data_IF_845533247624
#
_entry.id   IF_845533247624
#
_cell.length_a   1.000
_cell.length_b   1.000
_cell.length_c   1.000
_cell.angle_alpha   90.00
_cell.angle_beta   90.00
_cell.angle_gamma   90.00
#
_symmetry.space_group_name_H-M   'P 1'
#
loop_
_entity.id
_entity.type
_entity.pdbx_description
1 polymer ?
#
# COMPACT_ATOMS: atom_id res chain seq x y z
N UNK A 1 40.94 92.99 30.98
CA UNK A 1 39.90 91.83 32.48
C UNK A 1 39.98 90.42 31.83
N UNK A 2 40.52 89.84 32.47
CA UNK A 2 40.50 88.18 32.22
C UNK A 2 39.41 87.53 32.33
N UNK A 3 38.74 86.35 30.99
CA UNK A 3 38.13 85.46 31.23
C UNK A 3 38.80 84.35 31.41
N UNK A 4 38.71 83.27 31.85
CA UNK A 4 39.34 81.98 32.10
C UNK A 4 38.53 81.18 31.21
N UNK A 5 39.19 80.63 30.49
CA UNK A 5 38.70 78.99 29.57
C UNK A 5 38.59 77.93 30.14
N UNK A 6 37.91 76.87 30.25
CA UNK A 6 37.90 75.88 30.95
C UNK A 6 38.12 74.72 30.15
N UNK A 7 39.11 73.76 29.89
CA UNK A 7 39.23 72.65 29.04
C UNK A 7 38.08 71.40 29.19
N UNK A 8 37.36 71.28 27.91
CA UNK A 8 36.33 70.12 27.71
C UNK A 8 36.89 68.49 28.03
N UNK A 9 36.25 68.28 28.81
CA UNK A 9 36.83 66.30 28.87
C UNK A 9 36.81 66.02 27.61
N UNK A 10 37.32 65.24 26.75
CA UNK A 10 36.93 64.48 25.51
C UNK A 10 35.89 62.91 26.23
N UNK A 11 34.90 62.91 25.88
CA UNK A 11 34.48 61.56 26.14
C UNK A 11 35.03 60.13 25.52
N UNK A 12 35.78 59.50 25.51
CA UNK A 12 36.17 58.06 25.23
C UNK A 12 34.97 56.92 25.20
N UNK A 13 34.53 56.73 24.16
CA UNK A 13 32.98 55.46 24.06
C UNK A 13 34.38 54.44 23.90
N UNK A 14 34.08 53.35 24.40
CA UNK A 14 34.65 52.46 24.78
C UNK A 14 33.45 51.65 23.46
N UNK A 15 34.04 50.94 22.78
CA UNK A 15 33.10 49.83 21.80
C UNK A 15 33.41 48.39 21.77
N UNK A 16 31.98 48.10 23.02
CA UNK A 16 32.23 46.30 23.17
C UNK A 16 32.01 45.73 22.17
N UNK A 17 32.92 44.88 21.29
CA UNK A 17 32.89 43.98 20.47
C UNK A 17 32.40 42.73 21.28
N UNK A 18 31.06 42.38 21.21
CA UNK A 18 30.50 41.54 21.34
C UNK A 18 30.61 39.94 20.59
N UNK A 19 31.39 39.26 20.84
CA UNK A 19 31.78 37.98 20.09
C UNK A 19 29.88 37.17 20.23
N UNK A 20 29.84 37.35 18.81
CA UNK A 20 28.43 35.84 18.78
C UNK A 20 29.04 34.65 18.96
N UNK A 21 29.24 33.75 19.52
CA UNK A 21 29.62 32.75 19.41
C UNK A 21 28.53 31.85 18.74
N UNK A 22 28.67 31.59 17.28
CA UNK A 22 27.71 30.56 16.36
C UNK A 22 27.90 29.49 17.20
N UNK A 23 27.15 28.59 18.12
CA UNK A 23 27.03 27.29 18.20
C UNK A 23 26.32 26.64 17.24
N UNK A 24 27.00 26.35 16.56
CA UNK A 24 26.46 24.90 14.95
C UNK A 24 25.98 24.41 16.19
N UNK A 25 24.73 23.57 16.51
CA UNK A 25 24.18 22.73 16.15
C UNK A 25 24.58 21.54 15.58
N UNK A 26 25.54 20.73 15.87
CA UNK A 26 25.16 19.55 14.76
C UNK A 26 24.22 18.53 15.00
N UNK A 27 23.32 18.63 14.15
CA UNK A 27 22.29 17.98 13.56
C UNK A 27 23.30 16.30 14.23
N UNK A 28 22.46 15.63 15.17
CA UNK A 28 22.20 13.82 15.17
C UNK A 28 22.10 13.40 13.76
N UNK A 29 22.63 12.80 13.31
CA UNK A 29 22.89 11.96 12.48
C UNK A 29 20.92 11.33 12.48
N UNK A 30 20.19 11.35 11.70
CA UNK A 30 19.47 10.63 11.47
C UNK A 30 19.39 9.18 11.69
N UNK A 31 18.34 8.89 12.83
CA UNK A 31 18.57 7.08 13.20
C UNK A 31 18.75 6.31 11.72
N UNK A 32 19.10 5.50 10.98
CA UNK A 32 19.25 5.02 10.23
C UNK A 32 17.45 3.84 10.29
N UNK A 33 16.91 4.12 9.63
CA UNK A 33 15.41 3.19 9.16
C UNK A 33 15.41 1.70 9.15
N UNK A 34 15.31 1.49 10.31
CA UNK A 34 15.59 -0.08 10.71
C UNK A 34 14.84 -0.75 9.34
N UNK A 35 15.51 -2.10 8.87
CA UNK A 35 15.31 -2.84 8.23
C UNK A 35 14.68 -4.39 8.75
N UNK A 36 13.33 -4.57 8.45
CA UNK A 36 13.15 -6.01 9.00
C UNK A 36 14.23 -7.09 8.72
N UNK A 37 14.16 -8.36 9.16
CA UNK A 37 15.02 -9.09 9.35
C UNK A 37 14.78 -10.08 7.81
N UNK A 38 15.75 -10.67 7.00
CA UNK A 38 15.39 -11.45 5.59
C UNK A 38 14.64 -12.62 6.03
N UNK A 39 15.01 -13.28 7.08
CA UNK A 39 14.50 -14.13 7.03
C UNK A 39 12.83 -14.26 8.20
N UNK A 40 12.30 -15.12 7.60
CA UNK A 40 10.53 -15.15 8.47
C UNK A 40 10.25 -15.58 8.96
N UNK A 41 9.56 -15.05 10.15
CA UNK A 41 9.26 -16.42 11.13
C UNK A 41 8.37 -17.10 10.96
N UNK A 42 8.70 -17.99 11.63
CA UNK A 42 7.41 -19.05 11.69
C UNK A 42 6.00 -18.84 11.63
N UNK A 43 5.08 -19.11 10.85
CA UNK A 43 4.08 -18.46 10.86
C UNK A 43 2.58 -19.31 10.01
N UNK A 44 1.95 -19.73 9.88
CA UNK A 44 0.94 -20.04 9.12
C UNK A 44 1.10 -19.79 7.50
N UNK A 45 0.91 -21.01 6.69
CA UNK A 45 1.45 -21.32 5.22
C UNK A 45 0.04 -20.93 4.46
N UNK A 46 -0.18 -20.37 3.07
CA UNK A 46 -1.48 -21.11 2.84
C UNK A 46 -1.02 -22.30 1.21
N UNK A 47 -1.89 -22.68 0.99
CA UNK A 47 -2.21 -23.66 -0.27
C UNK A 47 -1.82 -23.20 -1.11
N UNK A 48 -2.13 -21.78 -1.58
CA UNK A 48 -2.10 -21.00 -2.47
C UNK A 48 -2.61 -19.43 -2.66
N UNK A 49 -2.25 -18.79 -3.73
CA UNK A 49 -1.87 -17.55 -3.89
C UNK A 49 -2.52 -16.11 -2.32
N UNK A 50 -1.88 -15.77 -1.99
CA UNK A 50 -2.55 -14.54 -1.09
C UNK A 50 -2.12 -12.90 -2.36
N UNK A 51 -3.51 -12.36 -2.04
CA UNK A 51 -3.10 -11.28 -3.11
C UNK A 51 -3.50 -10.17 -2.46
N UNK A 52 -4.17 -10.07 -0.86
CA UNK A 52 -4.29 -9.12 0.40
C UNK A 52 -4.35 -9.53 1.27
N UNK A 53 -3.41 -8.68 2.22
CA UNK A 53 -3.34 -8.82 3.60
C UNK A 53 -3.51 -7.24 4.38
N UNK A 54 -4.18 -7.23 5.43
CA UNK A 54 -4.64 -5.97 6.40
C UNK A 54 -3.99 -6.39 8.00
N UNK A 55 -3.26 -5.76 8.35
CA UNK A 55 -3.02 -5.83 9.57
C UNK A 55 -3.95 -5.39 10.66
N UNK A 56 -4.27 -5.12 11.45
CA UNK A 56 -4.86 -4.91 12.43
C UNK A 56 -5.54 -5.15 13.89
N UNK A 57 -5.40 -4.57 15.08
CA UNK A 57 -5.67 -4.84 16.45
C UNK A 57 -5.42 -6.16 16.62
N UNK A 58 -3.91 -6.64 15.88
CA UNK A 58 -3.35 -7.86 16.55
C UNK A 58 -3.73 -9.04 15.59
N UNK A 59 -4.50 -9.06 14.40
CA UNK A 59 -4.47 -9.91 13.36
C UNK A 59 -4.41 -9.66 12.15
N UNK A 60 -3.82 -10.46 11.53
CA UNK A 60 -3.47 -10.68 10.45
C UNK A 60 -4.70 -11.18 9.17
N UNK A 61 -4.92 -10.48 8.21
CA UNK A 61 -6.48 -10.77 7.60
C UNK A 61 -5.65 -10.80 6.38
N UNK A 62 -5.96 -12.05 5.44
CA UNK A 62 -5.64 -12.47 4.55
C UNK A 62 -6.22 -12.97 3.27
N UNK A 63 -6.72 -12.64 2.27
CA UNK A 63 -7.08 -12.76 0.84
C UNK A 63 -6.76 -13.37 0.07
N UNK A 64 -7.63 -14.21 -0.85
CA UNK A 64 -6.54 -14.78 -2.13
C UNK A 64 -7.49 -15.80 -2.32
N UNK A 65 -6.54 -16.76 -3.46
CA UNK A 65 -7.40 -17.87 -4.08
C UNK A 65 -6.49 -19.68 -3.63
N UNK A 66 -6.39 -19.00 -2.14
CA UNK A 66 -6.01 -20.63 -1.40
C UNK A 66 -7.46 -21.38 -0.55
N UNK A 67 -7.55 -22.06 -0.28
CA UNK A 67 -8.18 -23.28 0.06
C UNK A 67 -8.41 -23.75 1.18
N UNK A 68 -6.59 -23.83 1.74
CA UNK A 68 -6.14 -23.76 3.16
C UNK A 68 -5.07 -23.21 3.73
N UNK A 69 -5.15 -23.63 5.14
CA UNK A 69 -4.34 -22.97 5.97
C UNK A 69 -3.01 -23.95 6.54
N UNK A 70 -2.18 -23.75 6.64
CA UNK A 70 -1.38 -24.96 7.83
C UNK A 70 -0.05 -24.13 8.22
N UNK A 71 0.08 -24.86 9.63
CA UNK A 71 1.16 -24.57 9.72
C UNK A 71 2.49 -24.95 8.94
N UNK A 72 3.87 -23.49 9.64
CA UNK A 72 4.59 -23.65 8.80
C UNK A 72 5.53 -24.44 8.77
N UNK A 73 5.94 -25.45 7.54
CA UNK A 73 6.88 -26.17 7.09
C UNK A 73 6.07 -27.51 7.29
N UNK A 74 5.40 -27.57 7.65
CA UNK A 74 4.58 -28.98 7.80
C UNK A 74 3.22 -29.11 6.66
N UNK A 75 3.23 -30.54 6.46
CA UNK A 75 2.42 -30.82 5.43
C UNK A 75 1.35 -31.48 6.01
N UNK A 76 1.07 -31.77 7.63
CA UNK A 76 0.24 -31.65 8.22
C UNK A 76 -0.74 -30.51 9.17
N UNK A 77 -1.71 -31.34 9.67
CA UNK A 77 -2.13 -29.56 10.40
C UNK A 77 -2.99 -28.86 9.56
N UNK A 78 -3.88 -28.89 8.16
CA UNK A 78 -4.40 -28.40 7.53
C UNK A 78 -5.70 -27.73 7.68
N UNK A 79 -6.11 -26.24 7.44
CA UNK A 79 -7.68 -25.97 8.15
C UNK A 79 -7.92 -25.44 7.07
N UNK A 80 -9.14 -25.69 6.77
CA UNK A 80 -10.06 -25.23 5.41
C UNK A 80 -10.14 -23.87 5.95
N UNK A 81 -9.98 -22.98 4.55
CA UNK A 81 -9.97 -21.62 4.67
C UNK A 81 -10.00 -21.28 3.21
N UNK A 82 -11.18 -21.04 2.95
CA UNK A 82 -11.78 -20.52 1.42
C UNK A 82 -11.29 -19.23 1.15
N UNK A 83 -10.48 -18.70 0.56
CA UNK A 83 -10.16 -17.66 -0.17
C UNK A 83 -9.97 -16.72 0.60
N UNK A 84 -10.09 -16.52 2.01
CA UNK A 84 -10.00 -15.64 3.21
C UNK A 84 -9.72 -16.16 4.71
N UNK A 85 -8.66 -15.69 5.36
CA UNK A 85 -7.81 -16.42 6.68
C UNK A 85 -7.90 -15.13 7.57
N UNK A 86 -7.56 -15.23 8.72
CA UNK A 86 -7.19 -14.62 9.79
C UNK A 86 -6.40 -15.33 10.58
N UNK A 87 -5.07 -14.89 10.85
CA UNK A 87 -4.24 -15.07 11.77
C UNK A 87 -3.77 -14.14 13.15
N UNK A 88 -3.32 -14.74 14.18
CA UNK A 88 -2.94 -14.16 14.93
C UNK A 88 -1.23 -13.23 15.28
N UNK A 89 -1.40 -11.97 14.84
CA UNK A 89 -0.10 -11.01 15.11
C UNK A 89 1.08 -11.74 16.09
N UNK A 90 0.69 -12.01 17.18
CA UNK A 90 1.28 -12.40 18.43
C UNK A 90 1.71 -13.77 17.99
N UNK A 91 1.41 -14.97 17.32
CA UNK A 91 1.36 -16.35 17.38
C UNK A 91 1.52 -16.90 16.28
N UNK A 92 1.12 -16.05 15.30
CA UNK A 92 1.29 -16.83 13.65
C UNK A 92 0.35 -17.89 13.50
N UNK A 93 -0.91 -18.36 14.49
CA UNK A 93 -1.18 -19.07 14.64
C UNK A 93 -2.50 -19.04 13.76
N UNK A 94 -3.59 -19.61 13.22
CA UNK A 94 -4.81 -19.11 12.64
C UNK A 94 -5.91 -19.23 13.70
N UNK A 95 -6.91 -18.45 13.11
CA UNK A 95 -7.72 -17.75 13.79
C UNK A 95 -9.17 -18.70 13.54
N UNK A 96 -9.89 -18.44 14.16
CA UNK A 96 -11.39 -19.03 14.03
C UNK A 96 -11.96 -18.43 12.80
N UNK A 97 -12.02 -17.28 12.59
CA UNK A 97 -12.55 -16.48 11.51
C UNK A 97 -12.58 -17.46 10.37
N UNK A 98 -13.19 -17.57 9.81
CA UNK A 98 -13.67 -18.06 8.47
C UNK A 98 -14.88 -17.81 7.46
N UNK A 99 -15.08 -16.72 6.62
CA UNK A 99 -16.10 -15.95 6.35
C UNK A 99 -16.69 -17.24 4.94
N UNK A 100 -15.30 -17.81 4.49
CA UNK A 100 -15.90 -19.18 3.71
C UNK A 100 -16.46 -18.70 2.38
N UNK A 101 -15.50 -17.77 1.40
CA UNK A 101 -16.12 -17.14 0.74
C UNK A 101 -15.67 -18.28 -0.55
N UNK A 102 -16.79 -18.44 -2.06
CA UNK A 102 -16.75 -19.04 -2.80
C UNK A 102 -15.98 -18.74 -4.04
N UNK A 103 -15.15 -17.34 -3.80
CA UNK A 103 -14.43 -17.24 -5.19
C UNK A 103 -13.00 -16.44 -4.77
N UNK A 104 -12.25 -16.35 -5.83
CA UNK A 104 -11.27 -14.92 -5.25
C UNK A 104 -11.21 -13.78 -4.62
N UNK A 105 -10.50 -13.85 -3.14
CA UNK A 105 -10.63 -12.47 -3.04
C UNK A 105 -9.56 -11.50 -2.98
N UNK A 106 -9.64 -10.41 -3.37
CA UNK A 106 -8.54 -9.51 -4.89
C UNK A 106 -8.14 -8.31 -3.46
N UNK A 107 -8.97 -8.12 -2.74
CA UNK A 107 -8.74 -7.04 -1.87
C UNK A 107 -9.93 -7.00 -0.34
N UNK A 108 -8.82 -6.64 0.41
CA UNK A 108 -9.02 -6.06 2.24
C UNK A 108 -9.16 -4.79 2.64
N UNK A 109 -10.40 -4.87 3.31
CA UNK A 109 -10.12 -3.33 3.87
C UNK A 109 -10.75 -3.64 5.61
N UNK A 110 -10.19 -2.88 6.07
CA UNK A 110 -10.60 -3.59 7.57
C UNK A 110 -10.69 -1.91 8.37
N UNK A 111 -12.26 -2.33 9.36
CA UNK A 111 -12.76 -0.81 9.56
C UNK A 111 -13.94 -1.01 10.63
N UNK A 112 -14.43 0.10 11.00
CA UNK A 112 -15.54 -0.38 11.50
C UNK A 112 -16.13 -1.64 12.36
N UNK A 113 -15.10 -2.28 13.15
CA UNK A 113 -15.75 -3.83 13.53
C UNK A 113 -15.67 -4.84 12.04
N UNK A 114 -15.16 -4.13 10.98
CA UNK A 114 -15.89 -5.05 9.48
C UNK A 114 -14.28 -5.59 9.04
N UNK A 115 -14.65 -6.65 8.28
CA UNK A 115 -13.56 -6.77 7.31
C UNK A 115 -14.61 -6.78 6.24
N UNK A 116 -14.39 -5.91 4.98
CA UNK A 116 -14.47 -5.76 3.82
C UNK A 116 -13.85 -6.38 2.75
N UNK A 117 -14.87 -7.54 1.84
CA UNK A 117 -13.73 -8.05 0.81
C UNK A 117 -14.09 -7.40 -0.29
N UNK A 118 -13.45 -7.52 -1.28
CA UNK A 118 -13.46 -7.24 -2.81
C UNK A 118 -12.95 -8.26 -3.41
N UNK A 119 -13.92 -8.73 -4.47
CA UNK A 119 -13.18 -9.64 -5.52
C UNK A 119 -13.92 -10.25 -6.74
N UNK A 120 -13.74 -11.46 -7.05
CA UNK A 120 -14.46 -11.95 -8.64
C UNK A 120 -15.54 -13.47 -7.48
N UNK A 121 -15.85 -13.12 -6.49
CA UNK A 121 -16.57 -14.37 -6.00
C UNK A 121 -18.11 -13.66 -5.91
N UNK A 122 -19.11 -14.83 -5.57
CA UNK A 122 -20.82 -14.17 -5.75
C UNK A 122 -21.61 -15.09 -4.77
N UNK A 123 -20.46 -15.70 -3.57
CA UNK A 123 -21.16 -15.75 -1.89
C UNK A 123 -20.50 -15.88 -1.25
N UNK A 124 -20.52 -15.64 0.12
CA UNK A 124 -19.90 -15.23 1.56
C UNK A 124 -20.79 -16.11 2.22
N UNK A 125 -20.01 -17.30 3.23
CA UNK A 125 -20.71 -17.54 4.49
C UNK A 125 -21.78 -18.40 4.02
N UNK A 126 -22.33 -19.03 2.17
CA UNK A 126 -23.56 -19.23 1.63
C UNK A 126 -24.43 -18.54 1.44
N UNK A 127 -23.95 -17.07 1.82
CA UNK A 127 -25.16 -16.22 1.51
C UNK A 127 -24.34 -15.40 0.29
N UNK A 128 -25.63 -15.08 -1.20
CA UNK A 128 -25.52 -14.49 -1.55
C UNK A 128 -24.72 -12.90 -1.33
N UNK A 129 -23.56 -12.86 -2.14
CA UNK A 129 -22.74 -11.73 -2.06
C UNK A 129 -21.81 -11.48 -3.35
N UNK A 130 -22.03 -10.48 -4.08
CA UNK A 130 -21.25 -10.46 -5.50
C UNK A 130 -20.59 -9.18 -5.15
N UNK A 131 -18.93 -9.84 -5.35
CA UNK A 131 -18.02 -8.80 -5.75
C UNK A 131 -17.54 -8.05 -4.41
N UNK A 132 -18.67 -7.92 -3.55
CA UNK A 132 -18.03 -6.94 -2.72
C UNK A 132 -18.71 -7.35 -1.56
N UNK A 133 -18.58 -7.90 0.17
CA UNK A 133 -19.53 -7.76 1.41
C UNK A 133 -18.87 -7.06 2.29
N UNK A 134 -19.55 -7.24 3.30
CA UNK A 134 -18.60 -7.25 4.38
C UNK A 134 -19.12 -8.08 5.71
N UNK A 135 -18.09 -8.87 6.41
CA UNK A 135 -17.95 -9.72 7.85
C UNK A 135 -17.69 -9.03 8.89
N UNK A 136 -17.99 -9.76 9.68
CA UNK A 136 -17.49 -8.87 11.17
C UNK A 136 -16.42 -9.14 11.26
N UNK A 137 -15.77 -8.71 12.13
CA UNK A 137 -14.22 -8.99 12.28
C UNK A 137 -13.83 -9.36 13.18
N UNK A 138 -14.45 -9.83 14.15
CA UNK A 138 -14.25 -11.03 15.48
C UNK A 138 -14.78 -12.14 14.52
N UNK A 139 -16.14 -12.46 14.65
CA UNK A 139 -16.74 -13.88 14.14
C UNK A 139 -16.36 -14.23 12.27
N UNK A 140 -16.24 -13.65 11.83
CA UNK A 140 -16.38 -13.64 10.02
C UNK A 140 -17.71 -13.97 9.81
N UNK A 141 -18.68 -13.86 11.00
CA UNK A 141 -20.31 -13.77 10.22
C UNK A 141 -20.49 -12.77 9.17
N UNK A 142 -21.33 -13.19 7.86
CA UNK A 142 -22.18 -12.12 7.22
C UNK A 142 -22.50 -11.22 7.66
N UNK A 143 -22.62 -9.45 7.79
CA UNK A 143 -23.23 -8.03 7.17
C UNK A 143 -24.37 -8.51 6.56
N UNK A 144 -25.13 -8.96 7.13
CA UNK A 144 -26.75 -9.52 6.29
C UNK A 144 -27.13 -7.88 5.65
N UNK A 145 -27.34 -6.50 6.35
CA UNK A 145 -27.46 -5.52 5.89
C UNK A 145 -26.40 -4.91 4.13
N UNK A 146 -25.36 -5.28 4.60
CA UNK A 146 -24.39 -4.93 3.55
C UNK A 146 -24.52 -5.51 2.79
N UNK A 147 -24.78 -5.20 1.19
CA UNK A 147 -24.86 -5.74 -0.37
C UNK A 147 -25.04 -5.00 -1.49
N UNK A 148 -23.79 -4.16 -2.08
CA UNK A 148 -23.86 -3.31 -2.84
C UNK A 148 -23.76 -3.86 -4.40
N UNK A 149 -23.52 -4.98 -4.30
CA UNK A 149 -23.86 -5.88 -5.72
C UNK A 149 -22.72 -5.01 -7.06
N UNK A 150 -21.26 -4.67 -7.38
CA UNK A 150 -20.85 -4.74 -8.60
C UNK A 150 -20.88 -5.38 -9.41
N UNK A 151 -21.00 -4.94 -10.73
CA UNK A 151 -21.34 -5.83 -11.95
C UNK A 151 -19.81 -6.68 -12.56
N UNK A 152 -18.80 -5.85 -12.00
CA UNK A 152 -17.67 -6.51 -12.36
C UNK A 152 -16.81 -6.74 -11.18
N UNK A 153 -15.21 -7.42 -11.30
CA UNK A 153 -14.69 -7.47 -9.76
C UNK A 153 -14.23 -6.09 -9.19
N UNK A 154 -14.19 -6.48 -8.02
CA UNK A 154 -13.78 -5.00 -6.64
C UNK A 154 -12.06 -5.46 -6.82
N UNK A 155 -11.38 -4.71 -7.22
CA UNK A 155 -9.32 -5.03 -7.00
C UNK A 155 -8.79 -4.07 -5.92
N UNK A 156 -9.45 -3.20 -5.49
CA UNK A 156 -9.00 -2.50 -4.30
C UNK A 156 -10.18 -2.18 -3.59
N UNK A 157 -10.16 -1.70 -2.54
CA UNK A 157 -10.87 -1.18 -1.31
C UNK A 157 -10.03 -0.22 0.07
N UNK A 158 -10.63 0.77 -0.03
CA UNK A 158 -9.84 1.65 1.18
C UNK A 158 -11.09 2.29 1.94
N UNK A 159 -10.95 2.08 3.31
CA UNK A 159 -11.99 2.76 4.76
C UNK A 159 -11.74 3.79 4.86
N UNK A 160 -12.56 4.89 5.27
CA UNK A 160 -12.29 6.20 5.84
C UNK A 160 -13.53 6.53 6.39
N UNK A 161 -13.40 6.59 7.63
CA UNK A 161 -14.58 6.85 8.66
C UNK A 161 -15.77 6.21 8.34
N UNK A 162 -16.74 6.45 7.50
CA UNK A 162 -17.87 5.45 7.18
C UNK A 162 -18.18 5.04 5.69
N UNK A 163 -17.15 5.27 5.02
CA UNK A 163 -17.05 5.67 3.44
C UNK A 163 -16.37 4.74 3.26
N UNK A 164 -16.62 3.39 2.40
CA UNK A 164 -16.22 2.28 1.78
C UNK A 164 -15.43 2.62 0.41
N UNK A 165 -14.51 3.17 0.08
CA UNK A 165 -14.08 3.43 -1.81
C UNK A 165 -13.87 1.63 -2.07
N UNK A 166 -14.14 1.74 -3.27
CA UNK A 166 -13.86 0.83 -4.34
C UNK A 166 -13.35 1.35 -5.93
N UNK A 167 -12.46 0.13 -6.21
CA UNK A 167 -11.52 0.60 -7.27
C UNK A 167 -11.59 -0.83 -8.36
N UNK A 168 -12.11 -0.74 -9.52
CA UNK A 168 -12.24 -2.25 -9.76
C UNK A 168 -12.41 -1.99 -11.79
N UNK A 169 -13.29 -3.06 -12.11
CA UNK A 169 -13.36 -3.35 -13.40
C UNK A 169 -15.09 -3.48 -13.51
N UNK A 170 -15.62 -2.43 -12.91
CA UNK A 170 -17.53 -2.72 -12.74
C UNK A 170 -18.03 -1.33 -13.72
N UNK A 171 -18.87 -1.49 -13.93
CA UNK A 171 -19.94 -0.37 -15.02
C UNK A 171 -21.11 -0.19 -14.05
N UNK A 172 -21.60 -0.58 -12.85
CA UNK A 172 -22.43 -0.27 -11.87
C UNK A 172 -22.29 -1.22 -10.97
N UNK A 173 -22.68 -0.53 -9.84
CA UNK A 173 -22.94 -0.62 -8.54
C UNK A 173 -24.37 -0.67 -7.82
N UNK A 174 -25.16 -1.86 -7.32
CA UNK A 174 -26.72 -1.44 -7.27
C UNK A 174 -27.45 -1.58 -8.27
N UNK A 175 -26.81 -1.62 -9.51
CA UNK A 175 -27.86 -1.60 -10.84
C UNK A 175 -27.49 0.11 -11.03
N UNK A 176 -26.89 0.98 -10.78
CA UNK A 176 -26.64 2.10 -10.54
C UNK A 176 -24.98 1.84 -11.56
N UNK A 177 -25.03 2.71 -12.86
CA UNK A 177 -24.12 3.34 -13.32
C UNK A 177 -23.07 3.87 -12.27
N UNK A 178 -21.71 3.41 -12.68
CA UNK A 178 -20.31 3.44 -11.67
C UNK A 178 -18.91 3.19 -12.89
N UNK A 179 -18.55 3.72 -13.22
CA UNK A 179 -17.44 3.38 -14.17
C UNK A 179 -16.51 2.91 -13.47
N UNK A 180 -15.68 1.80 -12.81
CA UNK A 180 -14.61 1.52 -12.44
C UNK A 180 -14.54 2.13 -11.04
N UNK A 181 -14.84 3.04 -10.73
CA UNK A 181 -14.56 3.79 -9.00
C UNK A 181 -15.91 3.89 -8.15
N UNK A 182 -16.70 3.68 -7.00
CA UNK A 182 -17.34 3.81 -6.49
C UNK A 182 -17.36 4.42 -4.90
N UNK A 183 -18.54 4.77 -3.82
CA UNK A 183 -18.31 4.53 -3.13
C UNK A 183 -19.36 4.16 -2.34
N UNK A 184 -19.23 3.62 -1.22
CA UNK A 184 -20.38 3.43 -0.57
C UNK A 184 -20.45 3.90 1.05
N UNK A 185 -21.40 3.40 1.53
CA UNK A 185 -21.83 3.61 2.92
C UNK A 185 -21.39 2.45 3.66
N UNK A 186 -19.84 2.93 4.22
CA UNK A 186 -19.41 1.88 5.08
C UNK A 186 -20.40 0.59 6.19
N UNK A 187 -21.89 1.14 6.74
CA UNK A 187 -22.49 -0.17 7.32
C UNK A 187 -23.11 -0.48 6.69
N UNK A 188 -24.52 0.38 6.01
CA UNK A 188 -25.06 -0.07 5.23
C UNK A 188 -24.87 -0.99 3.63
N UNK A 189 -23.70 -0.59 3.32
CA UNK A 189 -23.26 -0.55 1.65
C UNK A 189 -24.20 0.16 0.99
N UNK A 190 -25.04 0.88 1.07
CA UNK A 190 -25.68 2.02 0.00
C UNK A 190 -24.68 2.76 -0.22
N UNK A 191 -25.03 2.73 -1.59
CA UNK A 191 -24.32 3.71 -2.75
C UNK A 191 -24.31 5.15 -2.58
N UNK A 192 -23.37 5.98 -2.33
CA UNK A 192 -23.47 7.44 -2.29
C UNK A 192 -23.25 7.66 -3.41
N UNK A 193 -24.44 8.61 -3.88
CA UNK A 193 -24.42 8.84 -5.12
C UNK A 193 -23.49 10.04 -6.00
N UNK A 194 -23.71 11.30 -4.62
CA UNK A 194 -22.57 12.61 -4.73
C UNK A 194 -21.33 11.96 -5.29
N UNK A 195 -20.62 10.84 -4.85
CA UNK A 195 -19.56 10.27 -5.14
C UNK A 195 -19.26 9.72 -6.22
N UNK A 196 -18.72 9.79 -7.34
CA UNK A 196 -18.88 9.56 -8.66
C UNK A 196 -17.94 9.51 -9.99
N UNK A 197 -16.65 9.89 -9.35
CA UNK A 197 -16.05 9.54 -10.24
C UNK A 197 -15.62 8.70 -11.26
N UNK A 198 -15.60 8.87 -12.76
CA UNK A 198 -15.67 7.67 -13.78
C UNK A 198 -14.01 7.75 -14.39
N UNK A 199 -13.62 6.38 -14.19
CA UNK A 199 -12.38 6.13 -14.60
C UNK A 199 -12.55 5.56 -15.96
N UNK A 200 -11.91 5.86 -17.16
CA UNK A 200 -12.27 5.10 -18.43
C UNK A 200 -11.85 3.68 -18.84
N UNK A 201 -10.96 3.38 -17.36
CA UNK A 201 -10.43 1.53 -17.93
C UNK A 201 -9.93 1.20 -16.36
N UNK A 202 -9.56 0.46 -16.29
CA UNK A 202 -9.77 -0.60 -14.73
C UNK A 202 -8.51 0.50 -13.79
N UNK A 203 -9.24 -0.09 -12.40
CA UNK A 203 -8.63 0.59 -11.29
C UNK A 203 -8.07 -0.18 -10.42
N UNK A 204 -6.92 -0.47 -9.95
CA UNK A 204 -6.05 -1.25 -9.62
C UNK A 204 -5.78 -1.20 -7.88
N UNK A 205 -5.91 0.06 -7.94
CA UNK A 205 -5.63 0.13 -6.47
C UNK A 205 -6.05 1.93 -5.95
N UNK A 206 -6.39 1.69 -4.74
CA UNK A 206 -7.17 2.85 -4.22
C UNK A 206 -6.71 2.86 -2.92
N UNK A 207 -6.20 4.35 -2.37
CA UNK A 207 -6.02 4.24 -0.87
C UNK A 207 -6.23 5.55 -0.35
N UNK A 208 -5.90 5.95 0.82
CA UNK A 208 -6.72 7.24 1.35
C UNK A 208 -4.97 8.12 1.90
N UNK A 209 -5.13 9.62 1.51
CA UNK A 209 -4.14 9.99 2.58
C UNK A 209 -4.57 9.59 3.84
N UNK A 210 -3.26 9.86 4.59
CA UNK A 210 -3.07 9.72 6.56
C UNK A 210 -4.06 10.66 6.99
N UNK A 211 -4.23 11.67 6.66
CA UNK A 211 -5.29 13.30 6.88
C UNK A 211 -6.80 12.57 6.49
N UNK A 212 -6.80 11.89 5.10
CA UNK A 212 -8.16 11.57 4.88
C UNK A 212 -8.73 12.68 3.89
N UNK A 213 -7.66 13.92 3.58
CA UNK A 213 -8.14 14.50 2.45
C UNK A 213 -8.00 14.31 1.10
N UNK A 214 -7.89 13.16 1.05
CA UNK A 214 -7.36 12.64 -0.68
C UNK A 214 -7.79 11.00 -0.45
N UNK A 215 -8.27 11.00 -1.73
CA UNK A 215 -8.43 9.37 -2.12
C UNK A 215 -7.90 9.59 -3.60
N UNK A 216 -6.47 9.11 -3.26
CA UNK A 216 -5.54 8.54 -4.58
C UNK A 216 -5.96 7.19 -4.94
N UNK A 217 -5.95 7.09 -6.46
CA UNK A 217 -6.48 5.82 -7.40
C UNK A 217 -5.73 5.53 -8.36
N UNK A 218 -4.98 4.70 -8.56
CA UNK A 218 -4.02 4.11 -9.53
C UNK A 218 -4.66 3.16 -10.10
N UNK A 219 -4.19 2.75 -11.99
CA UNK A 219 -4.37 1.37 -12.43
C UNK A 219 -4.35 1.50 -13.98
N UNK A 220 -5.18 0.96 -14.60
CA UNK A 220 -4.96 1.38 -16.61
C UNK A 220 -5.32 2.23 -17.09
N UNK A 221 -6.49 3.21 -16.32
CA UNK A 221 -7.22 4.31 -17.06
C UNK A 221 -6.49 5.76 -17.26
N UNK A 222 -6.44 6.33 -18.26
CA UNK A 222 -6.15 7.19 -18.90
C UNK A 222 -6.49 8.74 -18.36
N UNK A 223 -7.95 8.50 -18.11
CA UNK A 223 -8.55 9.76 -17.92
C UNK A 223 -9.69 9.46 -16.83
N UNK A 224 -10.61 10.62 -15.81
CA UNK A 224 -11.14 10.71 -14.75
C UNK A 224 -12.30 11.84 -14.96
N UNK A 225 -13.40 11.34 -15.44
CA UNK A 225 -14.36 12.38 -15.92
C UNK A 225 -14.03 13.12 -17.04
N UNK A 226 -13.19 12.21 -18.30
CA UNK A 226 -13.08 12.83 -19.35
C UNK A 226 -11.62 13.43 -19.35
N UNK A 227 -11.09 14.25 -18.23
CA UNK A 227 -10.05 15.00 -18.14
C UNK A 227 -8.88 14.15 -17.94
N UNK A 228 -7.49 14.18 -18.54
CA UNK A 228 -6.56 13.81 -18.32
C UNK A 228 -5.91 13.59 -17.03
N UNK A 229 -5.54 12.25 -16.66
CA UNK A 229 -5.27 11.52 -15.26
C UNK A 229 -4.72 10.36 -15.79
N UNK A 230 -3.03 10.06 -16.87
CA UNK A 230 -2.65 9.21 -16.77
C UNK A 230 -2.06 7.92 -15.23
N UNK A 231 -2.76 6.97 -15.44
CA UNK A 231 -2.74 5.49 -14.43
C UNK A 231 -2.48 6.34 -12.82
N UNK A 232 -2.49 7.62 -12.28
CA UNK A 232 -2.59 7.88 -11.17
C UNK A 232 -3.57 9.59 -11.34
N UNK A 233 -4.48 9.45 -10.28
CA UNK A 233 -5.19 10.55 -9.66
C UNK A 233 -5.47 10.41 -8.14
N UNK A 234 -5.35 11.86 -7.74
CA UNK A 234 -5.78 12.47 -6.03
C UNK A 234 -7.45 12.77 -6.47
N UNK A 235 -8.55 12.34 -5.75
CA UNK A 235 -9.91 12.93 -6.07
C UNK A 235 -9.97 13.28 -4.80
N UNK A 236 -11.22 14.12 -4.73
CA UNK A 236 -11.92 14.97 -3.18
C UNK A 236 -12.31 13.13 -2.89
N UNK A 237 -12.78 13.30 -1.32
CA UNK A 237 -12.85 12.12 -0.75
C UNK A 237 -14.82 12.66 -0.45
N UNK A 238 -15.58 13.60 -0.47
CA UNK A 238 -16.84 13.66 -0.57
C UNK A 238 -17.17 13.88 -1.97
N UNK A 239 -16.65 14.50 -3.30
CA UNK A 239 -17.32 14.70 -4.31
C UNK A 239 -16.68 13.97 -5.33
N UNK A 240 -15.78 13.17 -4.98
CA UNK A 240 -15.25 12.68 -6.41
C UNK A 240 -14.76 13.38 -7.57
N UNK A 241 -14.58 14.61 -7.13
CA UNK A 241 -13.88 15.69 -8.13
C UNK A 241 -12.21 15.25 -8.30
N UNK A 242 -11.65 14.99 -9.48
CA UNK A 242 -10.18 14.95 -9.21
C UNK A 242 -9.56 16.21 -8.99
N UNK A 243 -8.39 16.04 -8.70
CA UNK A 243 -7.29 16.91 -8.11
C UNK A 243 -6.61 17.50 -8.95
N UNK A 244 -6.65 18.81 -9.57
CA UNK A 244 -6.26 19.22 -10.71
C UNK A 244 -4.47 19.52 -10.63
N UNK A 245 -4.37 19.95 -8.99
CA UNK A 245 -3.02 19.48 -8.79
C UNK A 245 -2.34 18.70 -8.68
N UNK A 246 -2.61 17.52 -8.49
CA UNK A 246 -2.13 16.58 -8.31
C UNK A 246 -2.36 15.90 -10.00
N UNK A 247 -1.05 15.70 -10.45
CA UNK A 247 -1.33 15.14 -12.20
C UNK A 247 0.19 14.96 -12.59
N UNK A 248 0.51 13.79 -12.84
CA UNK A 248 2.35 13.21 -13.23
C UNK A 248 1.20 12.28 -14.33
N UNK A 249 1.57 12.54 -15.91
CA UNK A 249 1.71 11.60 -17.16
C UNK A 249 2.60 10.42 -16.93
N UNK A 250 2.32 9.33 -15.87
CA UNK A 250 2.64 8.02 -15.73
C UNK A 250 3.31 7.28 -17.53
N UNK A 251 3.91 6.93 -18.05
CA UNK A 251 3.76 6.13 -19.03
C UNK A 251 3.64 4.77 -19.24
N UNK A 252 3.53 4.44 -17.79
CA UNK A 252 3.12 2.96 -17.63
C UNK A 252 2.06 2.30 -16.57
N UNK A 253 1.20 1.57 -16.62
CA UNK A 253 -0.15 1.02 -15.46
C UNK A 253 0.88 0.65 -14.41
N UNK A 254 0.09 1.60 -13.44
CA UNK A 254 0.31 1.18 -12.09
C UNK A 254 -0.89 0.18 -10.95
N UNK A 255 -0.03 -0.72 -10.68
CA UNK A 255 -0.76 -2.14 -10.30
C UNK A 255 -0.99 -2.52 -8.78
N UNK A 256 0.03 -1.43 -8.01
CA UNK A 256 -0.18 -1.52 -6.45
C UNK A 256 0.31 -0.03 -6.05
N UNK A 257 -0.35 0.50 -4.84
CA UNK A 257 0.07 1.61 -4.64
C UNK A 257 0.11 1.36 -2.80
N UNK A 258 0.65 2.41 -1.84
CA UNK A 258 0.78 2.68 -0.43
C UNK A 258 1.24 4.03 -0.47
N UNK A 259 0.44 4.43 0.36
CA UNK A 259 0.53 5.91 0.58
C UNK A 259 0.75 6.20 1.95
N UNK A 260 1.17 6.88 2.78
CA UNK A 260 1.74 7.65 3.95
C UNK A 260 1.99 9.04 4.05
N UNK A 261 2.53 9.26 5.17
CA UNK A 261 2.48 10.70 5.12
C UNK A 261 3.94 11.50 4.70
N UNK A 262 4.84 10.48 3.91
CA UNK A 262 5.54 11.24 3.13
C UNK A 262 5.66 11.35 1.32
N UNK A 263 4.56 10.23 0.79
CA UNK A 263 4.87 9.78 -0.53
C UNK A 263 3.58 9.55 -1.11
N UNK A 264 3.75 9.09 -2.41
CA UNK A 264 2.33 8.15 -2.64
C UNK A 264 3.38 7.06 -3.55
N UNK A 265 3.63 5.71 -2.98
CA UNK A 265 4.56 5.00 -3.53
C UNK A 265 3.45 4.08 -4.55
N UNK A 266 4.05 3.74 -5.85
CA UNK A 266 3.60 3.28 -6.98
C UNK A 266 3.96 2.15 -7.40
N UNK A 267 3.70 0.96 -7.59
CA UNK A 267 4.13 -0.03 -8.47
C UNK A 267 4.01 -0.20 -9.73
N UNK A 268 4.52 -0.43 -10.53
CA UNK A 268 4.13 -0.05 -12.23
C UNK A 268 4.11 -1.61 -13.02
N UNK A 269 3.08 -1.86 -13.79
CA UNK A 269 3.80 -2.78 -14.69
C UNK A 269 4.60 -2.13 -16.08
N UNK A 270 4.84 -3.31 -16.89
CA UNK A 270 5.36 -2.40 -18.14
C UNK A 270 6.66 -3.49 -18.02
N UNK A 271 7.26 -3.90 -19.65
CA UNK A 271 8.36 -3.98 -20.06
C UNK A 271 9.72 -3.82 -19.06
N UNK A 272 10.14 -4.29 -18.04
CA UNK A 272 10.79 -3.82 -16.62
C UNK A 272 9.99 -3.47 -15.67
N UNK A 273 9.45 -3.66 -14.25
CA UNK A 273 8.84 -2.89 -13.58
C UNK A 273 9.88 -2.02 -13.05
N UNK A 274 8.62 -0.92 -12.75
CA UNK A 274 8.78 0.39 -11.99
C UNK A 274 8.30 0.56 -11.07
N UNK A 275 9.00 0.99 -9.86
CA UNK A 275 8.63 1.64 -8.70
C UNK A 275 8.88 3.44 -8.34
N UNK A 276 8.02 3.91 -7.57
CA UNK A 276 8.51 5.61 -7.64
C UNK A 276 7.94 5.94 -6.59
N UNK A 277 8.06 6.89 -5.92
CA UNK A 277 7.38 8.00 -5.08
C UNK A 277 7.36 9.22 -5.85
N UNK A 278 6.15 9.37 -5.76
CA UNK A 278 5.71 10.65 -6.02
C UNK A 278 4.92 11.52 -4.66
N UNK A 279 5.08 13.20 -5.20
CA UNK A 279 4.79 14.08 -4.06
C UNK A 279 3.27 13.59 -3.74
N UNK A 280 2.76 14.10 -2.72
CA UNK A 280 1.42 13.91 -2.02
C UNK A 280 0.92 15.23 -2.05
N UNK A 281 1.26 16.21 -2.93
CA UNK A 281 0.34 17.42 -3.49
C UNK A 281 0.13 17.57 -4.82
N UNK A 282 1.30 17.50 -5.53
CA UNK A 282 1.77 17.61 -6.74
C UNK A 282 1.42 16.62 -8.18
N UNK A 283 1.81 15.32 -7.28
CA UNK A 283 2.17 14.21 -8.13
C UNK A 283 3.81 13.91 -8.99
N UNK A 284 3.85 15.41 -8.45
CA UNK A 284 5.35 14.87 -8.88
C UNK A 284 6.33 14.12 -8.60
N UNK A 285 7.29 13.06 -9.37
CA UNK A 285 7.95 12.27 -9.39
C UNK A 285 9.33 12.46 -8.44
N UNK A 286 9.53 12.02 -7.10
CA UNK A 286 10.31 12.39 -6.29
C UNK A 286 11.48 11.55 -6.85
N UNK A 287 11.39 10.45 -7.06
CA UNK A 287 12.48 9.51 -7.10
C UNK A 287 12.02 7.92 -7.64
N UNK A 288 12.65 7.35 -8.64
CA UNK A 288 12.44 6.11 -9.62
C UNK A 288 13.26 5.24 -9.49
N UNK A 289 13.04 3.70 -9.13
CA UNK A 289 13.31 3.17 -9.42
C UNK A 289 12.79 1.62 -10.61
N UNK A 290 13.78 0.87 -10.65
CA UNK A 290 13.71 -0.14 -11.74
C UNK A 290 14.02 -1.39 -11.62
N UNK A 291 13.16 -2.45 -12.24
CA UNK A 291 13.57 -3.99 -12.05
C UNK A 291 13.59 -4.53 -13.63
N UNK A 292 13.72 -5.99 -13.55
CA UNK A 292 14.22 -6.83 -14.99
C UNK A 292 12.53 -7.51 -14.97
N UNK A 293 11.74 -7.36 -14.17
CA UNK A 293 10.11 -7.85 -14.24
C UNK A 293 9.48 -6.97 -13.66
N UNK A 294 8.09 -7.37 -13.73
CA UNK A 294 7.18 -6.50 -13.29
C UNK A 294 7.13 -6.40 -11.35
N UNK A 295 7.09 -4.94 -11.15
CA UNK A 295 6.78 -4.94 -9.37
C UNK A 295 5.12 -5.03 -9.90
N UNK A 296 4.26 -6.02 -8.23
CA UNK A 296 3.84 -5.92 -8.69
C UNK A 296 2.60 -5.50 -7.30
N UNK A 297 3.64 -5.64 -6.30
CA UNK A 297 3.11 -4.85 -4.52
C UNK A 297 3.94 -3.77 -4.20
N UNK A 298 3.54 -3.36 -3.29
CA UNK A 298 4.36 -1.91 -2.71
C UNK A 298 3.87 -1.78 -1.29
N UNK A 299 4.84 -1.43 -0.09
CA UNK A 299 4.21 -1.39 0.85
C UNK A 299 5.46 -0.29 2.18
N UNK A 300 4.93 0.01 2.46
CA UNK A 300 5.92 1.36 3.23
C UNK A 300 5.84 0.55 5.26
N UNK A 301 7.25 0.60 5.57
CA UNK A 301 7.29 0.72 7.25
C UNK A 301 8.28 1.13 7.60
N UNK A 302 8.48 2.09 8.38
CA UNK A 302 9.75 3.06 9.46
C UNK A 302 10.49 3.42 7.98
N UNK A 303 10.37 4.12 7.29
CA UNK A 303 11.13 4.63 6.18
C UNK A 303 11.71 3.68 5.40
N UNK A 304 11.22 3.08 4.94
CA UNK A 304 11.60 1.82 3.75
C UNK A 304 10.04 1.62 2.97
N UNK A 305 10.82 2.06 2.16
CA UNK A 305 9.89 1.33 0.80
C UNK A 305 10.08 -0.20 0.80
N UNK A 306 9.34 -1.20 0.88
CA UNK A 306 9.17 -2.71 0.58
C UNK A 306 9.01 -2.95 -0.80
N UNK A 307 9.04 -3.33 -2.13
CA UNK A 307 8.57 -4.00 -3.27
C UNK A 307 8.65 -4.98 -4.04
N UNK A 308 8.07 -5.73 -4.16
CA UNK A 308 7.32 -6.84 -4.38
C UNK A 308 7.16 -7.11 -5.56
N UNK A 309 7.03 -8.49 -6.60
CA UNK A 309 6.83 -8.74 -7.87
C UNK A 309 7.64 -9.93 -8.61
N UNK A 310 7.48 -10.19 -9.73
CA UNK A 310 7.87 -10.71 -10.36
C UNK A 310 9.43 -10.64 -11.48
N UNK A 311 10.46 -10.29 -10.74
CA UNK A 311 11.38 -9.88 -11.36
C UNK A 311 12.94 -10.54 -10.48
N UNK A 312 14.36 -10.38 -11.14
CA UNK A 312 14.93 -11.59 -10.41
C UNK A 312 16.24 -10.39 -10.03
N UNK A 313 16.31 -8.77 -11.02
CA UNK A 313 17.13 -8.43 -10.46
C UNK A 313 16.59 -6.78 -10.25
N UNK A 314 17.23 -5.69 -9.31
CA UNK A 314 16.83 -4.35 -9.22
C UNK A 314 17.78 -4.18 -10.52
N UNK A 315 17.42 -2.68 -11.21
CA UNK A 315 18.30 -2.15 -12.54
C UNK A 315 18.45 -0.93 -11.98
N UNK A 316 18.34 -0.17 -10.85
CA UNK A 316 18.60 0.82 -10.52
C UNK A 316 17.78 2.01 -10.78
N UNK A 317 18.30 3.60 -10.58
CA UNK A 317 17.32 4.50 -10.45
C UNK A 317 17.48 4.86 -11.83
N UNK A 318 16.86 4.33 -13.25
CA UNK A 318 17.08 4.42 -14.39
C UNK A 318 15.66 4.52 -14.43
N UNK A 319 14.31 5.63 -14.25
CA UNK A 319 13.22 5.19 -15.39
C UNK A 319 13.18 4.99 -16.58
N UNK A 320 12.20 3.86 -16.71
CA UNK A 320 11.71 3.58 -18.04
C UNK A 320 12.04 2.98 -19.36
N UNK A 321 13.33 2.29 -18.76
CA UNK A 321 14.50 1.81 -19.67
C UNK A 321 14.75 0.16 -19.77
N UNK A 322 14.10 -0.68 -20.72
CA UNK A 322 14.16 -2.18 -20.12
C UNK A 322 15.33 -2.67 -20.05
N UNK A 323 16.44 -1.89 -20.34
CA UNK A 323 17.75 -2.69 -19.98
C UNK A 323 17.94 -2.48 -18.89
N UNK A 324 18.38 -3.65 -17.97
CA UNK A 324 19.72 -3.05 -17.08
C UNK A 324 20.55 -2.95 -17.07
N UNK A 325 21.30 -1.84 -17.32
CA UNK A 325 22.54 -1.45 -17.69
C UNK A 325 23.66 -1.89 -16.24
N UNK A 326 23.41 -2.00 -15.50
CA UNK A 326 23.57 -2.71 -14.34
C UNK A 326 22.86 -3.21 -13.25
N UNK A 327 22.76 -4.44 -12.68
CA UNK A 327 22.26 -5.57 -11.79
C UNK A 327 22.24 -5.76 -10.47
N UNK A 328 22.09 -5.62 -9.83
CA UNK A 328 21.77 -6.38 -8.30
C UNK A 328 20.83 -7.39 -8.06
N UNK A 329 21.59 -8.26 -8.07
CA UNK A 329 20.31 -9.59 -7.80
C UNK A 329 19.38 -9.22 -6.71
N UNK A 330 18.06 -9.22 -6.96
CA UNK A 330 16.90 -9.04 -6.45
C UNK A 330 15.87 -10.37 -6.43
N UNK A 331 15.62 -11.68 -5.75
CA UNK A 331 14.81 -11.96 -6.15
C UNK A 331 13.37 -12.04 -5.72
N UNK A 332 12.53 -11.68 -6.12
CA UNK A 332 10.98 -11.27 -6.27
C UNK A 332 10.78 -9.95 -5.28
N UNK A 333 11.66 -9.58 -4.13
CA UNK A 333 11.98 -8.82 -3.07
C UNK A 333 13.27 -7.97 -3.63
N UNK A 334 12.86 -6.26 -3.04
CA UNK A 334 14.07 -5.67 -2.47
C UNK A 334 13.30 -4.78 -1.62
N UNK A 335 14.33 -3.95 -0.74
CA UNK A 335 13.38 -3.09 -0.22
C UNK A 335 14.84 -1.20 -0.58
N UNK A 336 13.80 -0.11 -0.37
CA UNK A 336 14.99 1.24 -0.69
C UNK A 336 14.36 1.88 0.36
N UNK A 337 15.10 3.22 0.53
CA UNK A 337 14.84 4.08 1.29
C UNK A 337 13.95 4.94 0.84
N UNK A 338 13.38 5.46 1.91
CA UNK A 338 11.96 6.19 1.43
C UNK A 338 12.06 7.30 1.32
N UNK A 339 13.23 7.75 1.76
CA UNK A 339 13.55 9.64 0.79
C UNK A 339 14.11 9.36 -0.02
N UNK A 340 15.18 8.54 -0.58
CA UNK A 340 15.80 8.43 -1.64
C UNK A 340 15.73 7.67 -2.27
N UNK A 341 14.96 6.32 -2.34
CA UNK A 341 14.95 5.67 -3.26
C UNK A 341 16.18 4.68 -2.93
N UNK A 342 17.25 4.48 -2.17
CA UNK A 342 18.88 4.04 -2.30
C UNK A 342 18.31 2.60 -1.69
N UNK A 343 18.92 1.73 -2.76
CA UNK A 343 18.50 0.24 -2.41
C UNK A 343 19.40 -0.18 -1.30
N UNK A 344 18.45 -0.96 -0.22
CA UNK A 344 19.28 -1.34 1.31
C UNK A 344 19.52 -3.01 0.52
N UNK A 345 19.77 -3.47 1.71
CA UNK A 345 20.84 -4.87 1.77
C UNK A 345 19.85 -5.68 1.70
N UNK A 346 18.81 -5.76 2.52
CA UNK A 346 17.51 -6.47 2.55
C UNK A 346 17.46 -7.53 1.25
N UNK A 347 17.63 -8.83 1.41
CA UNK A 347 17.16 -10.08 -0.35
C UNK A 347 16.60 -10.66 1.10
N UNK A 348 15.65 -11.15 0.87
CA UNK A 348 14.97 -12.31 1.25
C UNK A 348 14.77 -13.66 0.40
N UNK A 349 14.89 -13.19 -0.48
CA UNK A 349 14.85 -13.95 -2.08
C UNK A 349 13.38 -15.18 -1.89
N UNK A 350 12.79 -14.73 -2.73
CA UNK A 350 11.63 -16.02 -2.73
C UNK A 350 11.64 -16.36 -4.90
N UNK A 351 11.02 -17.79 -4.35
CA UNK A 351 11.20 -18.75 -5.72
C UNK A 351 10.00 -18.35 -6.36
N UNK A 352 9.57 -17.58 -5.99
CA UNK A 352 7.50 -17.91 -6.82
C UNK A 352 8.19 -17.29 -8.35
N UNK A 353 6.75 -18.52 -8.94
CA UNK A 353 7.03 -17.96 -11.14
C UNK A 353 5.86 -17.21 -11.04
N UNK A 354 4.95 -16.80 -10.20
CA UNK A 354 4.24 -15.44 -10.72
C UNK A 354 4.36 -13.85 -9.99
N UNK A 355 5.51 -13.96 -8.56
CA UNK A 355 5.66 -13.28 -7.96
C UNK A 355 5.46 -12.74 -6.57
N UNK A 356 5.35 -11.88 -6.10
CA UNK A 356 5.04 -11.54 -5.23
C UNK A 356 3.70 -10.54 -5.35
N UNK A 357 1.83 -10.28 -4.44
CA UNK A 357 1.18 -9.71 -4.78
C UNK A 357 0.57 -9.10 -3.77
N UNK A 358 0.91 -8.72 -2.61
CA UNK A 358 0.69 -8.19 -1.72
C UNK A 358 1.79 -8.11 -0.64
N UNK A 359 1.92 -6.69 -0.02
CA UNK A 359 3.02 -6.48 0.86
C UNK A 359 1.76 -5.47 1.84
N UNK A 360 2.28 -5.34 3.40
CA UNK A 360 1.76 -4.52 3.82
C UNK A 360 2.55 -4.64 5.54
N UNK A 361 3.12 -3.33 5.62
CA UNK A 361 3.80 -2.76 6.68
C UNK A 361 3.34 -2.26 7.78
N UNK A 362 3.34 -2.86 9.23
CA UNK A 362 2.40 -2.13 10.44
C UNK A 362 3.05 -2.18 11.38
N UNK A 363 3.39 -1.52 12.57
CA UNK A 363 4.59 -1.53 13.48
C UNK A 363 5.56 -2.25 12.99
N UNK A 364 6.02 -3.36 13.58
CA UNK A 364 7.53 -3.71 13.28
C UNK A 364 7.81 -4.82 12.64
N UNK A 365 6.33 -5.18 12.01
CA UNK A 365 5.81 -6.42 11.12
C UNK A 365 5.82 -5.86 9.48
N UNK A 366 6.66 -6.52 8.71
CA UNK A 366 6.25 -7.16 7.05
C UNK A 366 5.64 -8.03 7.05
N UNK A 367 4.67 -7.99 6.24
CA UNK A 367 4.11 -8.93 5.45
C UNK A 367 4.10 -9.56 4.49
N UNK A 368 4.23 -10.43 3.61
CA UNK A 368 4.08 -10.68 2.29
C UNK A 368 3.66 -11.69 1.80
N UNK A 369 2.35 -11.94 0.50
CA UNK A 369 1.77 -12.41 -0.09
C UNK A 369 2.05 -12.84 -1.49
N UNK A 370 1.99 -13.99 -2.19
CA UNK A 370 2.25 -14.54 -2.83
C UNK A 370 1.90 -15.86 -3.91
N UNK A 371 2.58 -16.41 -4.64
CA UNK A 371 2.73 -17.86 -5.08
C UNK A 371 3.62 -18.34 -4.61
N UNK A 372 4.54 -18.19 -3.77
CA UNK A 372 5.92 -18.41 -3.81
C UNK A 372 5.90 -19.93 -3.05
N UNK A 373 6.71 -20.82 -2.95
CA UNK A 373 6.84 -22.12 -2.00
C UNK A 373 8.35 -22.14 -0.47
N UNK A 374 9.22 -21.17 -1.27
CA UNK A 374 10.80 -20.57 -0.56
C UNK A 374 10.39 -19.61 -0.15
N UNK A 375 10.93 -18.54 0.84
CA UNK A 375 11.11 -17.24 1.18
C UNK A 375 11.90 -17.42 2.13
N UNK A 376 12.98 -16.03 2.29
CA UNK A 376 14.11 -16.02 3.02
C UNK A 376 15.02 -17.43 3.10
N UNK A 377 15.00 -18.06 2.74
CA UNK A 377 15.51 -19.84 2.85
C UNK A 377 14.45 -20.57 3.59
N UNK A 378 13.76 -20.13 4.12
CA UNK A 378 12.77 -21.09 4.52
C UNK A 378 11.63 -22.03 3.56
N UNK A 379 11.19 -22.58 3.88
CA UNK A 379 10.14 -23.79 2.94
C UNK A 379 8.75 -22.86 3.71
N UNK A 380 8.45 -21.96 3.61
CA UNK A 380 7.27 -21.32 3.21
C UNK A 380 6.22 -21.02 2.04
N UNK A 381 5.03 -21.18 2.51
CA UNK A 381 4.14 -21.02 1.19
C UNK A 381 3.07 -19.81 1.06
N UNK A 382 2.49 -19.21 -0.16
CA UNK A 382 1.79 -18.03 -0.16
C UNK A 382 1.75 -16.66 0.60
N UNK A 383 2.13 -17.31 2.19
CA UNK A 383 2.08 -15.97 2.99
C UNK A 383 3.39 -15.99 3.89
N UNK A 384 3.80 -15.25 4.02
CA UNK A 384 5.11 -14.82 5.38
C UNK A 384 5.38 -13.46 6.00
N UNK A 385 5.85 -13.89 7.00
CA UNK A 385 5.79 -12.62 7.95
C UNK A 385 7.43 -12.14 8.26
N UNK A 386 7.97 -11.36 8.71
CA UNK A 386 9.35 -10.41 8.83
C UNK A 386 8.95 -9.83 9.98
N UNK A 387 9.85 -9.88 10.77
CA UNK A 387 9.81 -9.22 12.38
C UNK A 387 11.14 -8.17 12.30
N UNK A 388 11.65 -6.92 12.70
CA UNK A 388 12.53 -6.30 12.63
C UNK A 388 13.53 -7.16 13.92
#
# INVERSE_FOLDING_TARGET
MFGKSTPRRARRSAIAIGAVLAVAAVAAPAAEAAVVHATPVPTYQTNGRVNSIVIQNGVIYIGGRFTAVRPAGSSSGSVTRNHAAALSLATGQVLPWDPNVNGTVQSLAVGNGRVYLGGSFSSVGGTSRTRLAAVDAASGAVVSGFNPRPSGAVNSLAVSGNTLYAGGNFTTVGGTARSNLAAVDATSGALLSGWAPAANDLVKAVDMAADGTKVYVAGNFTTIDGASHRHVAALDPTTGAAISSFSHGLSYAVVDMAVDASGVFIAGAGGGGNFADLNLTTGAMVWQGGTDGNVQAIATLDGIVYVGGHYDNYCGMQGGQHTCTTSIQRHKLLAVDELTGTLQSWDPSANSALGIFALTGSGTVLAAGGDFTRIGGRAQQGFAEFTE
#
